data_IF_877483627958
#
_entry.id   IF_877483627958
#
_cell.length_a   1.000
_cell.length_b   1.000
_cell.length_c   1.000
_cell.angle_alpha   90.00
_cell.angle_beta   90.00
_cell.angle_gamma   90.00
#
_symmetry.space_group_name_H-M   'P 1'
#
loop_
_entity.id
_entity.type
_entity.pdbx_description
1 polymer ?
#
# COMPACT_ATOMS: atom_id res chain seq x y z
N UNK A 1 -17.19 34.18 7.05
CA UNK A 1 -17.35 33.23 5.58
C UNK A 1 -16.42 33.13 4.96
N UNK A 2 -16.13 34.05 4.73
CA UNK A 2 -14.77 34.01 3.33
C UNK A 2 -13.30 33.30 4.40
N UNK A 3 -13.43 33.88 5.62
CA UNK A 3 -12.15 32.91 5.87
C UNK A 3 -12.02 31.14 6.06
N UNK A 4 -13.21 31.14 6.19
CA UNK A 4 -13.22 29.57 6.35
C UNK A 4 -13.07 29.00 4.98
N UNK A 5 -12.94 29.52 4.04
CA UNK A 5 -12.96 29.06 2.75
C UNK A 5 -11.25 29.09 2.54
N UNK A 6 -10.25 29.82 3.10
CA UNK A 6 -9.02 30.25 3.07
C UNK A 6 -8.71 29.04 4.04
N UNK A 7 -9.28 28.46 5.47
CA UNK A 7 -9.00 27.50 5.94
C UNK A 7 -8.72 25.93 5.28
N UNK A 8 -10.09 25.61 4.58
CA UNK A 8 -9.88 24.78 3.56
C UNK A 8 -8.98 24.65 2.65
N UNK A 9 -8.59 25.52 2.13
CA UNK A 9 -7.90 25.26 0.94
C UNK A 9 -6.49 24.85 1.61
N UNK A 10 -5.83 25.24 2.37
CA UNK A 10 -4.94 25.19 3.32
C UNK A 10 -4.68 23.94 3.53
N UNK A 11 -6.11 23.13 4.06
CA UNK A 11 -5.62 21.75 4.70
C UNK A 11 -5.64 20.62 3.45
N UNK A 12 -6.04 20.80 2.84
CA UNK A 12 -6.27 20.44 1.02
C UNK A 12 -4.57 20.48 0.92
N UNK A 13 -3.95 21.41 0.86
CA UNK A 13 -2.59 21.95 0.47
C UNK A 13 -1.82 20.62 1.30
N UNK A 14 -1.76 21.09 3.06
CA UNK A 14 -1.30 19.81 3.41
C UNK A 14 -1.20 18.42 3.75
N UNK A 15 -2.64 18.09 3.35
CA UNK A 15 -2.87 16.47 2.91
C UNK A 15 -2.02 16.14 1.83
N UNK A 16 -1.56 16.77 0.76
CA UNK A 16 -2.12 16.38 -0.66
C UNK A 16 -0.29 15.66 -1.05
N UNK A 17 0.44 16.39 0.08
CA UNK A 17 2.22 15.98 -0.66
C UNK A 17 2.35 14.04 -1.03
N UNK A 18 1.47 13.70 0.02
CA UNK A 18 2.33 11.86 0.09
C UNK A 18 1.39 11.06 0.05
N UNK A 19 0.09 11.58 -0.05
CA UNK A 19 -1.42 10.71 -0.20
C UNK A 19 -1.26 10.25 -1.90
N UNK A 20 -2.00 9.22 -1.79
CA UNK A 20 -2.04 8.37 -2.92
C UNK A 20 -2.74 7.43 -2.80
N UNK A 21 -3.47 7.11 -3.59
CA UNK A 21 -4.44 6.10 -3.56
C UNK A 21 -5.08 5.20 -4.70
N UNK A 22 -4.89 3.78 -4.89
CA UNK A 22 -4.48 3.07 -5.97
C UNK A 22 -5.87 2.21 -5.88
N UNK A 23 -6.62 1.69 -6.74
CA UNK A 23 -7.32 1.34 -6.84
C UNK A 23 -7.44 -0.12 -7.95
N UNK A 24 -6.81 -1.00 -7.63
CA UNK A 24 -6.37 -2.69 -8.13
C UNK A 24 -6.97 -3.50 -8.44
N UNK A 25 -6.84 -4.37 -9.67
CA UNK A 25 -8.29 -5.24 -9.68
C UNK A 25 -7.05 -6.41 -10.57
N UNK A 26 -7.21 -7.30 -9.93
CA UNK A 26 -6.60 -9.07 -10.39
C UNK A 26 -7.59 -9.53 -10.88
N UNK A 27 -6.69 -10.53 -12.53
CA UNK A 27 -7.84 -11.43 -13.30
C UNK A 27 -8.53 -12.52 -12.70
N UNK A 28 -7.83 -12.85 -11.65
CA UNK A 28 -8.04 -13.96 -10.65
C UNK A 28 -8.62 -13.76 -9.65
N UNK A 29 -7.63 -12.81 -8.56
CA UNK A 29 -7.78 -13.01 -7.16
C UNK A 29 -8.32 -10.78 -6.62
N UNK A 30 -9.46 -10.56 -7.06
CA UNK A 30 -10.28 -10.04 -7.04
C UNK A 30 -10.00 -8.46 -7.29
N UNK A 31 -10.19 -8.05 -6.16
CA UNK A 31 -10.10 -6.16 -6.84
C UNK A 31 -9.34 -5.76 -4.98
N UNK A 32 -7.94 -4.91 -4.78
CA UNK A 32 -7.68 -4.23 -3.87
C UNK A 32 -7.34 -2.89 -3.83
N UNK A 33 -7.32 -2.20 -2.61
CA UNK A 33 -7.42 -0.67 -2.81
C UNK A 33 -5.70 -0.68 -1.58
N UNK A 34 -5.18 0.15 -2.56
CA UNK A 34 -3.79 0.60 -1.06
C UNK A 34 -4.00 1.97 -1.23
N UNK A 35 -3.72 2.30 -0.02
CA UNK A 35 -3.68 4.12 0.29
C UNK A 35 -3.18 4.19 0.92
N UNK A 36 -1.92 5.27 0.14
CA UNK A 36 -0.12 5.43 1.04
C UNK A 36 -0.51 6.96 1.64
N UNK A 37 0.07 7.21 2.91
CA UNK A 37 0.07 8.31 3.24
C UNK A 37 1.41 8.51 4.42
N UNK A 38 2.09 9.25 3.74
CA UNK A 38 3.77 9.43 3.96
C UNK A 38 4.37 7.90 4.28
N UNK A 39 4.44 7.36 5.13
CA UNK A 39 5.04 6.42 5.30
C UNK A 39 4.11 5.08 6.32
N UNK A 40 2.44 5.50 5.47
CA UNK A 40 2.15 4.18 6.35
C UNK A 40 1.05 3.77 4.86
N UNK A 41 1.12 2.84 5.01
CA UNK A 41 -0.08 2.22 4.10
C UNK A 41 -1.69 1.54 4.53
N UNK A 42 -2.82 1.31 3.85
CA UNK A 42 -3.70 1.11 4.36
C UNK A 42 -4.02 0.16 3.06
N UNK A 43 -4.93 -0.97 3.22
CA UNK A 43 -5.03 -2.20 2.43
C UNK A 43 -6.45 -2.44 2.36
N UNK A 44 -7.05 -2.30 1.52
CA UNK A 44 -8.42 -2.84 1.71
C UNK A 44 -9.08 -3.87 0.44
N UNK A 45 -9.48 -4.39 0.98
CA UNK A 45 -9.68 -6.00 0.54
C UNK A 45 -11.26 -6.01 0.43
N UNK A 46 -11.75 -6.68 -0.35
CA UNK A 46 -13.61 -7.27 -0.32
C UNK A 46 -13.75 -7.51 1.64
N UNK A 47 -12.81 -8.36 1.96
CA UNK A 47 -12.99 -8.71 3.03
C UNK A 47 -12.41 -8.47 4.26
N UNK A 48 -11.04 -7.26 4.15
CA UNK A 48 -10.50 -7.13 5.52
C UNK A 48 -10.23 -5.66 4.98
N UNK A 49 -9.89 -5.36 5.61
CA UNK A 49 -8.56 -3.90 5.86
C UNK A 49 -7.97 -4.07 7.10
N UNK A 50 -6.58 -3.13 6.82
CA UNK A 50 -5.58 -3.09 7.48
C UNK A 50 -4.56 -1.75 7.01
N UNK A 51 -4.06 -1.49 8.20
CA UNK A 51 -3.13 -0.66 8.41
C UNK A 51 -1.97 -0.78 8.72
N UNK A 52 -0.97 -0.09 8.46
CA UNK A 52 1.01 -0.71 9.09
C UNK A 52 1.51 0.93 8.38
N UNK A 53 2.69 0.58 9.22
CA UNK A 53 3.34 1.72 9.22
C UNK A 53 4.55 1.24 8.37
N UNK A 54 5.29 1.68 7.53
CA UNK A 54 6.16 1.33 6.16
C UNK A 54 7.88 0.86 6.91
N UNK A 55 8.23 0.03 7.29
CA UNK A 55 9.92 -0.32 8.02
C UNK A 55 10.64 0.08 7.04
N UNK A 56 10.25 0.00 5.70
CA UNK A 56 11.03 0.75 4.54
C UNK A 56 9.44 1.11 3.05
N UNK A 57 9.94 2.62 2.83
CA UNK A 57 9.11 3.30 2.19
C UNK A 57 10.04 3.77 1.43
N UNK A 58 10.19 4.01 0.15
CA UNK A 58 10.27 4.65 -0.70
C UNK A 58 9.41 4.87 -2.09
N UNK A 59 9.43 6.27 -2.34
CA UNK A 59 8.73 7.12 -3.27
C UNK A 59 9.69 7.70 -4.65
N UNK A 60 9.25 7.23 -5.72
CA UNK A 60 9.97 7.99 -6.77
C UNK A 60 8.68 8.36 -8.09
N UNK A 61 9.23 9.35 -9.09
CA UNK A 61 8.27 9.25 -9.57
C UNK A 61 7.57 8.07 -10.58
N UNK A 62 8.29 7.04 -10.44
CA UNK A 62 7.90 5.66 -10.82
C UNK A 62 7.18 4.69 -10.49
N UNK A 63 7.62 4.86 -8.68
CA UNK A 63 7.47 3.71 -8.12
C UNK A 63 7.39 4.08 -6.97
N UNK A 64 6.32 2.95 -5.68
CA UNK A 64 6.28 3.09 -4.75
C UNK A 64 6.65 1.69 -3.83
N UNK A 65 7.38 1.79 -2.98
CA UNK A 65 7.21 0.79 -2.45
C UNK A 65 7.38 0.64 -0.99
N UNK A 66 6.57 -0.20 -0.27
CA UNK A 66 6.31 -0.01 1.20
C UNK A 66 6.88 -1.46 1.90
N UNK A 67 7.71 -1.98 2.82
CA UNK A 67 7.92 -3.37 3.34
C UNK A 67 6.95 -2.96 4.63
N UNK A 68 6.89 -4.07 5.41
CA UNK A 68 6.59 -4.21 6.48
C UNK A 68 6.94 -5.46 7.39
N UNK A 69 7.56 -5.17 8.43
CA UNK A 69 8.16 -6.60 9.16
C UNK A 69 6.83 -6.84 10.26
N UNK A 70 6.54 -7.73 10.39
CA UNK A 70 5.95 -8.27 11.96
C UNK A 70 6.74 -8.59 12.67
N UNK A 71 6.57 -8.97 14.06
CA UNK A 71 7.24 -9.35 15.02
C UNK A 71 7.55 -11.04 15.06
N UNK A 72 6.61 -11.95 14.29
CA UNK A 72 6.37 -13.37 14.42
C UNK A 72 7.36 -13.15 12.96
N UNK A 73 8.20 -12.13 12.37
CA UNK A 73 8.90 -12.48 11.09
C UNK A 73 8.25 -12.40 9.93
N UNK A 74 7.10 -12.36 9.64
CA UNK A 74 6.22 -12.14 8.88
C UNK A 74 6.72 -11.13 7.90
N UNK A 75 6.49 -11.14 6.71
CA UNK A 75 6.85 -9.94 5.90
C UNK A 75 5.55 -9.53 5.18
N UNK A 76 5.76 -8.24 4.56
CA UNK A 76 4.96 -7.74 3.44
C UNK A 76 5.67 -6.49 2.56
N UNK A 77 5.70 -6.93 1.39
CA UNK A 77 6.57 -5.70 0.38
C UNK A 77 5.62 -5.50 -0.73
N UNK A 78 5.26 -4.44 -0.54
CA UNK A 78 4.07 -3.85 -1.38
C UNK A 78 4.59 -2.87 -2.19
N UNK A 79 4.82 -3.43 -4.05
CA UNK A 79 5.83 -2.08 -4.90
C UNK A 79 4.92 -1.99 -5.99
N UNK A 80 4.46 -0.75 -6.17
CA UNK A 80 3.57 -0.53 -7.47
C UNK A 80 4.92 0.53 -8.56
N UNK A 81 4.12 -0.17 -9.40
CA UNK A 81 5.49 0.61 -11.09
C UNK A 81 4.04 1.34 -11.37
N UNK A 82 4.60 2.48 -11.69
CA UNK A 82 3.71 3.72 -12.63
C UNK A 82 3.38 2.81 -13.62
N UNK A 83 4.97 2.79 -14.19
CA UNK A 83 5.08 2.44 -15.97
C UNK A 83 4.10 1.33 -15.86
N UNK A 84 4.44 0.20 -15.37
CA UNK A 84 2.97 -1.23 -15.43
C UNK A 84 1.46 -0.73 -15.40
N UNK A 85 1.38 0.37 -14.21
CA UNK A 85 0.44 0.34 -13.88
C UNK A 85 -0.26 -0.77 -12.73
N UNK A 86 0.79 -1.11 -12.05
CA UNK A 86 0.79 -2.57 -11.35
C UNK A 86 1.18 -2.28 -9.93
N UNK A 87 0.91 -3.35 -9.44
CA UNK A 87 1.39 -3.21 -8.03
C UNK A 87 1.36 -4.93 -7.75
N UNK A 88 2.69 -5.18 -6.97
CA UNK A 88 2.54 -6.34 -6.78
C UNK A 88 2.86 -6.66 -5.11
N UNK A 89 1.94 -7.09 -4.69
CA UNK A 89 1.88 -7.26 -2.91
C UNK A 89 2.54 -8.63 -2.65
N UNK A 90 3.17 -8.96 -1.90
CA UNK A 90 4.44 -10.11 -1.28
C UNK A 90 4.04 -10.44 0.02
N UNK A 91 3.64 -11.03 0.76
CA UNK A 91 3.50 -11.22 1.78
C UNK A 91 4.13 -13.21 2.29
N UNK A 92 4.99 -13.20 2.97
CA UNK A 92 6.34 -14.15 3.60
C UNK A 92 5.78 -14.39 4.73
N UNK A 93 5.00 -15.82 5.14
CA UNK A 93 5.08 -16.25 6.67
C UNK A 93 5.83 -17.14 6.94
N UNK A 94 6.29 -16.94 8.06
CA UNK A 94 7.45 -18.05 8.94
C UNK A 94 6.58 -18.99 9.83
N UNK A 95 6.54 -20.07 9.98
CA UNK A 95 6.13 -21.61 10.66
C UNK A 95 6.54 -20.52 12.25
N UNK A 96 5.68 -20.81 12.94
CA UNK A 96 5.97 -20.11 14.61
C UNK A 96 6.86 -21.16 14.97
N UNK A 97 7.08 -22.74 14.83
CA UNK A 97 7.71 -23.36 15.18
C UNK A 97 8.87 -24.36 14.32
N UNK A 98 9.04 -23.72 13.07
CA UNK A 98 9.93 -24.05 12.50
C UNK A 98 10.67 -22.62 11.47
N UNK A 99 11.45 -22.14 12.00
CA UNK A 99 12.10 -20.74 10.94
C UNK A 99 12.42 -21.03 9.42
N UNK A 100 12.41 -22.54 9.19
CA UNK A 100 12.85 -22.90 8.04
C UNK A 100 11.38 -22.99 6.94
N UNK A 101 10.72 -23.17 7.73
CA UNK A 101 8.71 -23.30 7.07
C UNK A 101 8.64 -21.70 6.39
N UNK A 102 8.04 -21.60 5.31
CA UNK A 102 7.93 -20.41 5.01
C UNK A 102 7.22 -20.35 4.02
N UNK A 103 5.62 -19.83 3.67
CA UNK A 103 4.93 -19.63 2.65
C UNK A 103 4.90 -17.59 1.96
N UNK A 104 4.98 -18.39 0.34
CA UNK A 104 5.41 -16.62 0.11
C UNK A 104 3.81 -16.59 -0.74
N UNK A 105 2.97 -15.43 -0.56
CA UNK A 105 2.11 -15.24 -1.25
C UNK A 105 2.17 -13.76 -2.47
N UNK A 106 1.87 -13.89 -3.52
CA UNK A 106 2.05 -12.80 -4.61
C UNK A 106 0.67 -12.73 -4.84
N UNK A 107 0.23 -11.10 -4.70
CA UNK A 107 -1.26 -10.50 -5.21
C UNK A 107 -0.74 -10.04 -6.66
N UNK A 108 -0.68 -9.57 -7.42
CA UNK A 108 -0.41 -9.00 -8.81
C UNK A 108 -1.89 -8.45 -9.20
N UNK A 109 -1.88 -7.15 -9.18
CA UNK A 109 -3.31 -6.30 -9.56
C UNK A 109 -3.25 -4.89 -10.27
N UNK A 110 -3.67 -4.67 -11.31
CA UNK A 110 -3.46 -3.38 -12.50
C UNK A 110 -4.41 -2.48 -11.67
N UNK A 111 -3.78 -1.08 -11.79
CA UNK A 111 -4.02 -0.34 -10.90
C UNK A 111 -4.74 0.70 -12.49
N UNK A 112 -5.81 1.03 -12.35
CA UNK A 112 -6.22 2.27 -13.37
C UNK A 112 -5.90 3.49 -12.67
N UNK A 113 -5.75 4.67 -13.61
CA UNK A 113 -5.77 5.61 -13.29
C UNK A 113 -6.62 6.29 -12.85
N UNK A 114 -6.99 7.30 -11.77
CA UNK A 114 -8.33 8.16 -11.49
C UNK A 114 -8.18 9.68 -11.80
#
# INVERSE_FOLDING_TARGET
MKYLIFILALIAVGCSDNFRELNCESSSDGSRSYIFNNQRIQVITSEDEGSWSCDYFRQTQDFLRCKVYSADNSSMDIVYSDYEESVDDTRVYFGANNPSYSKTYTWKGYCGKS
#
